data_IF_103926714693
#
_entry.id   IF_103926714693
#
_cell.length_a   1.000
_cell.length_b   1.000
_cell.length_c   1.000
_cell.angle_alpha   90.00
_cell.angle_beta   90.00
_cell.angle_gamma   90.00
#
_symmetry.space_group_name_H-M   'P 1'
#
loop_
_entity.id
_entity.type
_entity.pdbx_description
1 polymer ?
#
# COMPACT_ATOMS: atom_id res chain seq x y z
N UNK A 1 -8.62 19.01 5.27
CA UNK A 1 -8.82 18.04 5.66
C UNK A 1 -9.48 17.36 4.36
N UNK A 2 -8.25 16.93 3.17
CA UNK A 2 -8.87 16.18 2.16
C UNK A 2 -8.64 14.81 2.08
N UNK A 3 -9.91 14.02 2.60
CA UNK A 3 -10.18 12.93 2.69
C UNK A 3 -10.14 12.12 0.79
N UNK A 4 -9.25 12.22 0.52
CA UNK A 4 -8.99 11.08 -0.99
C UNK A 4 -10.06 10.20 -1.52
N UNK A 5 -11.14 10.76 -1.62
CA UNK A 5 -11.86 9.40 -2.02
C UNK A 5 -11.51 8.80 -3.55
N UNK A 6 -10.75 8.02 -4.08
CA UNK A 6 -10.16 7.47 -5.10
C UNK A 6 -11.36 6.93 -5.76
N UNK A 7 -12.10 7.92 -6.87
CA UNK A 7 -12.73 7.74 -8.39
C UNK A 7 -12.19 7.79 -9.37
N UNK A 8 -12.45 7.08 -9.59
CA UNK A 8 -11.86 6.49 -11.41
C UNK A 8 -10.64 6.44 -11.76
N UNK A 9 -10.05 5.06 -11.81
CA UNK A 9 -8.62 5.07 -12.98
C UNK A 9 -8.81 3.85 -14.04
N UNK A 10 -9.84 4.72 -15.30
CA UNK A 10 -9.75 3.56 -16.61
C UNK A 10 -8.30 3.12 -16.79
N UNK A 11 -8.00 1.93 -17.00
CA UNK A 11 -6.88 1.27 -17.27
C UNK A 11 -5.89 2.40 -18.03
N UNK A 12 -6.14 3.21 -19.26
CA UNK A 12 -5.36 3.94 -19.99
C UNK A 12 -4.71 5.15 -18.96
N UNK A 13 -5.31 5.36 -17.61
CA UNK A 13 -4.80 6.46 -16.65
C UNK A 13 -3.96 6.95 -15.73
N UNK A 14 -3.27 4.92 -16.10
CA UNK A 14 -2.29 4.70 -14.90
C UNK A 14 -1.08 4.72 -15.57
N UNK A 15 -0.18 5.79 -15.53
CA UNK A 15 1.11 5.58 -15.94
C UNK A 15 1.98 5.72 -14.29
N UNK A 16 2.78 5.13 -14.55
CA UNK A 16 4.14 4.55 -13.81
C UNK A 16 5.02 5.33 -13.91
N UNK A 17 5.60 6.67 -13.52
CA UNK A 17 7.46 7.10 -13.30
C UNK A 17 8.55 6.26 -13.36
N UNK A 18 8.51 5.24 -12.49
CA UNK A 18 9.45 4.06 -12.58
C UNK A 18 9.05 2.85 -12.98
N UNK A 19 9.21 1.80 -12.15
CA UNK A 19 9.78 0.74 -12.51
C UNK A 19 8.48 -0.47 -13.05
N UNK A 20 7.55 0.83 -12.18
CA UNK A 20 5.63 -0.17 -11.82
C UNK A 20 6.05 -1.44 -11.09
N UNK A 21 4.79 -1.79 -10.65
CA UNK A 21 4.82 -2.53 -9.30
C UNK A 21 4.86 -4.30 -10.12
N UNK A 22 5.21 -5.01 -9.13
CA UNK A 22 5.34 -6.62 -9.69
C UNK A 22 4.17 -6.71 -10.57
N UNK A 23 4.61 -7.55 -11.56
CA UNK A 23 3.64 -8.17 -12.66
C UNK A 23 2.14 -8.99 -11.81
N UNK A 24 1.26 -8.99 -12.50
CA UNK A 24 -0.05 -10.53 -11.69
C UNK A 24 -0.95 -9.07 -11.08
N UNK A 25 -1.34 -7.90 -11.02
CA UNK A 25 -2.00 -7.26 -10.78
C UNK A 25 -3.32 -7.44 -11.55
N UNK A 26 -4.47 -7.63 -11.55
CA UNK A 26 -5.51 -7.59 -12.16
C UNK A 26 -6.04 -6.38 -12.62
N UNK A 27 -6.51 -5.44 -11.15
CA UNK A 27 -6.90 -3.91 -11.07
C UNK A 27 -5.33 -2.92 -10.66
N UNK A 28 -5.73 -2.15 -10.91
CA UNK A 28 -4.23 -1.31 -10.54
C UNK A 28 -5.27 0.36 -10.55
N UNK A 29 -5.16 0.74 -8.72
CA UNK A 29 -6.20 1.84 -8.22
C UNK A 29 -5.09 3.38 -7.82
N UNK A 30 -5.13 4.31 -8.45
CA UNK A 30 -4.64 5.33 -7.53
C UNK A 30 -4.71 6.25 -6.42
N UNK A 31 -4.26 6.01 -5.51
CA UNK A 31 -4.81 6.76 -3.80
C UNK A 31 -4.28 7.84 -3.70
N UNK A 32 -3.85 8.24 -5.20
CA UNK A 32 -3.92 10.16 -5.22
C UNK A 32 -3.98 10.68 -6.31
N UNK A 33 -5.10 11.77 -6.55
CA UNK A 33 -5.50 13.02 -7.60
C UNK A 33 -3.92 13.31 -8.10
N UNK A 34 -3.06 13.28 -6.85
CA UNK A 34 -1.57 14.21 -7.18
C UNK A 34 -0.37 13.82 -8.42
N UNK A 35 0.16 14.01 -9.43
CA UNK A 35 1.20 13.54 -10.26
C UNK A 35 0.69 12.31 -10.63
N UNK A 36 1.37 11.27 -10.68
CA UNK A 36 0.85 10.44 -11.64
C UNK A 36 -0.25 9.23 -10.77
N UNK A 37 -0.17 9.48 -9.32
CA UNK A 37 -1.10 8.70 -8.28
C UNK A 37 -0.36 8.32 -7.30
N UNK A 38 1.35 8.63 -6.73
CA UNK A 38 2.30 8.53 -6.45
C UNK A 38 2.20 7.07 -5.64
N UNK A 39 1.10 6.50 -4.66
CA UNK A 39 0.70 5.06 -4.36
C UNK A 39 -0.39 4.48 -5.24
N UNK A 40 -0.44 3.23 -5.52
CA UNK A 40 -1.08 2.72 -6.41
C UNK A 40 -1.76 1.44 -5.27
N UNK A 41 -2.91 0.87 -5.33
CA UNK A 41 -3.73 -0.18 -4.66
C UNK A 41 -3.58 -1.20 -6.07
N UNK A 42 -2.98 -2.51 -5.56
CA UNK A 42 -3.19 -3.22 -6.62
C UNK A 42 -3.90 -4.27 -6.11
N UNK A 43 -4.86 -4.60 -6.62
CA UNK A 43 -5.75 -6.30 -6.66
C UNK A 43 -5.41 -7.41 -7.78
N UNK A 44 -4.98 -8.33 -6.75
CA UNK A 44 -4.42 -9.30 -7.59
C UNK A 44 -5.16 -10.42 -7.92
N UNK A 45 -4.96 -11.50 -8.80
CA UNK A 45 -5.81 -12.23 -9.12
C UNK A 45 -6.71 -13.56 -7.78
N UNK A 46 -6.42 -13.45 -6.67
CA UNK A 46 -6.90 -14.23 -5.34
C UNK A 46 -7.46 -13.12 -4.43
N UNK A 47 -8.23 -12.17 -4.69
CA UNK A 47 -9.13 -11.14 -3.80
C UNK A 47 -7.64 -10.72 -2.85
N UNK A 48 -6.28 -10.63 -2.82
CA UNK A 48 -5.14 -9.96 -2.00
C UNK A 48 -5.14 -8.46 -2.77
N UNK A 49 -4.41 -8.12 -1.65
CA UNK A 49 -4.13 -6.23 -2.02
C UNK A 49 -2.89 -6.23 -1.52
N UNK A 50 -1.91 -5.43 -2.26
CA UNK A 50 -1.52 -5.25 -2.17
C UNK A 50 -1.17 -3.29 -2.75
N UNK A 51 0.06 -2.70 -2.29
CA UNK A 51 0.33 -1.73 -2.23
C UNK A 51 1.84 -1.10 -3.17
N UNK A 52 1.81 -0.49 -4.60
CA UNK A 52 3.23 -0.06 -5.04
C UNK A 52 3.59 1.33 -4.72
N UNK A 53 4.19 1.84 -4.30
CA UNK A 53 4.61 3.24 -3.71
C UNK A 53 5.66 3.45 -5.15
N UNK A 54 5.32 4.38 -6.54
CA UNK A 54 5.92 4.78 -7.06
C UNK A 54 6.86 6.06 -6.89
N UNK A 55 6.99 6.40 -5.77
CA UNK A 55 7.73 7.31 -5.52
C UNK A 55 9.37 7.38 -4.79
N UNK A 56 10.11 8.11 -4.67
CA UNK A 56 11.67 7.98 -4.36
C UNK A 56 12.15 8.76 -2.66
N UNK A 57 10.71 9.80 -2.70
CA UNK A 57 10.95 10.49 -1.47
C UNK A 57 10.17 9.84 -0.46
N UNK A 58 8.97 9.74 -0.66
CA UNK A 58 7.88 9.22 0.85
C UNK A 58 7.82 7.51 1.00
N UNK A 59 7.75 7.29 1.86
CA UNK A 59 7.60 6.41 2.73
C UNK A 59 5.72 6.20 2.84
N UNK A 60 4.98 5.47 2.39
CA UNK A 60 3.34 5.75 2.84
C UNK A 60 2.99 4.74 4.13
N UNK A 61 2.21 5.59 4.61
CA UNK A 61 1.71 4.54 5.85
C UNK A 61 0.34 4.46 5.82
N UNK A 62 -0.34 2.95 5.47
CA UNK A 62 -1.61 2.92 5.36
C UNK A 62 -1.93 1.99 6.22
N UNK A 63 -3.18 2.35 6.55
CA UNK A 63 -4.12 1.83 7.19
C UNK A 63 -5.60 1.35 7.06
N UNK A 64 -6.42 0.30 7.42
CA UNK A 64 -7.40 0.00 6.96
C UNK A 64 -8.35 -0.91 7.84
N UNK A 65 -9.45 0.24 8.11
CA UNK A 65 -10.15 -0.55 9.08
C UNK A 65 -11.12 -1.27 8.59
N UNK A 66 -11.88 -2.33 8.68
CA UNK A 66 -12.62 -3.26 8.10
C UNK A 66 -13.74 -3.56 9.35
N UNK A 67 -14.80 -3.70 8.81
CA UNK A 67 -16.00 -3.88 9.88
C UNK A 67 -16.24 -4.90 10.28
N UNK A 68 -16.87 -5.17 11.23
CA UNK A 68 -17.40 -6.52 11.77
C UNK A 68 -18.29 -7.81 10.69
N UNK A 69 -17.53 -9.33 10.79
CA UNK A 69 -17.77 -9.78 9.66
C UNK A 69 -16.59 -9.87 8.10
N UNK A 70 -16.14 -8.78 8.54
CA UNK A 70 -15.06 -9.13 7.21
C UNK A 70 -13.43 -10.26 7.11
N UNK A 71 -13.81 -11.04 6.63
CA UNK A 71 -12.21 -12.16 7.15
C UNK A 71 -11.14 -11.62 5.96
N UNK A 72 -10.40 -10.96 7.08
CA UNK A 72 -9.32 -10.26 6.85
C UNK A 72 -7.77 -11.09 7.36
N UNK A 73 -6.66 -11.81 6.23
CA UNK A 73 -5.36 -12.21 6.59
C UNK A 73 -4.26 -10.99 6.35
N UNK A 74 -3.43 -10.44 7.48
CA UNK A 74 -2.71 -9.62 6.80
C UNK A 74 -1.53 -10.23 5.91
N UNK A 75 -1.05 -9.83 4.63
CA UNK A 75 0.36 -10.45 4.51
C UNK A 75 1.58 -9.16 4.38
N UNK A 76 2.07 -10.15 4.34
CA UNK A 76 3.91 -9.14 4.72
C UNK A 76 3.95 -8.83 5.62
N UNK A 77 4.66 -8.08 5.53
CA UNK A 77 4.98 -7.21 6.81
C UNK A 77 3.57 -6.20 7.31
N UNK A 78 2.19 -6.57 6.70
CA UNK A 78 1.61 -5.97 7.22
C UNK A 78 0.90 -6.44 8.93
N UNK A 79 0.68 -5.78 9.68
CA UNK A 79 0.36 -5.79 11.02
C UNK A 79 -1.39 -5.93 11.01
N UNK A 80 -2.62 -6.81 12.03
CA UNK A 80 -3.39 -6.75 11.89
C UNK A 80 -3.62 -6.83 13.27
N UNK A 81 -4.60 -6.05 13.57
CA UNK A 81 -4.96 -5.71 15.07
C UNK A 81 -6.45 -5.58 15.49
N UNK A 82 -7.42 -6.76 15.99
CA UNK A 82 -8.72 -6.89 16.11
C UNK A 82 -9.11 -5.94 17.79
N UNK A 83 -10.08 -5.13 17.55
CA UNK A 83 -10.31 -3.77 18.24
C UNK A 83 -11.81 -4.61 19.39
N UNK A 84 -12.07 -4.07 20.41
CA UNK A 84 -13.02 -4.76 21.37
C UNK A 84 -14.23 -4.38 21.09
N UNK A 85 -14.42 -3.63 19.91
CA UNK A 85 -15.90 -3.23 19.09
C UNK A 85 -15.69 -4.17 17.98
N UNK A 86 -15.12 -5.27 17.99
CA UNK A 86 -15.37 -6.14 16.87
C UNK A 86 -14.66 -5.83 15.00
N UNK A 87 -14.21 -4.67 14.97
CA UNK A 87 -13.52 -3.98 14.26
C UNK A 87 -11.76 -4.59 13.81
N UNK A 88 -11.62 -4.69 12.53
CA UNK A 88 -10.16 -5.30 12.67
C UNK A 88 -9.19 -3.98 11.73
N UNK A 89 -8.17 -3.83 12.10
CA UNK A 89 -7.36 -2.43 11.75
C UNK A 89 -5.99 -3.26 11.42
N UNK A 90 -6.00 -3.37 9.88
CA UNK A 90 -4.70 -3.76 9.11
C UNK A 90 -3.73 -2.07 8.84
N UNK A 91 -2.95 -2.49 8.95
CA UNK A 91 -1.42 -1.41 8.75
C UNK A 91 -0.15 -2.35 8.05
N UNK A 92 0.55 -1.37 7.43
CA UNK A 92 1.78 -1.69 6.26
C UNK A 92 2.05 -0.45 6.35
N UNK A 93 3.39 -0.48 5.81
CA UNK A 93 4.43 1.12 5.45
C UNK A 93 4.92 0.45 4.24
N UNK A 94 4.83 1.39 3.05
CA UNK A 94 5.21 0.93 1.70
C UNK A 94 6.18 1.95 1.38
N UNK A 95 7.45 1.46 1.32
CA UNK A 95 8.91 2.29 1.22
C UNK A 95 9.03 2.20 -0.30
N UNK A 96 9.88 3.46 -0.69
CA UNK A 96 9.99 3.89 -1.97
C UNK A 96 10.43 2.67 -3.41
N UNK A 97 9.53 2.31 -4.13
CA UNK A 97 9.95 1.66 -5.36
C UNK A 97 9.20 0.25 -4.85
N UNK A 98 9.19 0.13 -3.76
CA UNK A 98 8.51 -1.24 -3.25
C UNK A 98 6.79 -1.35 -3.63
N UNK A 99 6.87 -2.69 -3.99
CA UNK A 99 5.55 -3.19 -3.98
C UNK A 99 5.37 -4.58 -2.13
N UNK A 100 4.33 -3.86 -1.68
CA UNK A 100 3.87 -4.57 -0.50
C UNK A 100 2.57 -5.25 -0.25
N UNK A 101 2.73 -6.61 0.21
CA UNK A 101 1.55 -7.04 0.23
C UNK A 101 0.61 -6.85 1.45
N UNK A 102 -0.62 -6.23 1.94
CA UNK A 102 -0.97 -6.12 2.16
C UNK A 102 -1.92 -6.93 3.06
N UNK A 103 -3.13 -7.76 2.58
CA UNK A 103 -4.01 -8.60 3.25
C UNK A 103 -4.65 -9.36 2.29
N UNK A 104 -5.34 -10.59 2.57
CA UNK A 104 -5.74 -11.48 1.62
C UNK A 104 -7.28 -11.45 2.03
N UNK A 105 -8.34 -11.74 1.99
CA UNK A 105 -9.72 -12.03 1.94
C UNK A 105 -11.16 -11.68 0.96
N UNK A 106 -12.05 -11.72 1.96
CA UNK A 106 -13.53 -11.34 1.37
C UNK A 106 -13.93 -10.06 2.19
N UNK A 107 -13.90 -8.50 1.65
CA UNK A 107 -13.40 -7.81 2.12
C UNK A 107 -14.89 -7.48 1.55
N UNK A 108 -15.76 -7.25 2.26
CA UNK A 108 -17.43 -6.86 2.43
C UNK A 108 -17.93 -5.27 2.49
N UNK A 109 -16.72 -4.47 3.66
CA UNK A 109 -16.63 -3.52 3.52
C UNK A 109 -15.59 -2.82 4.66
N UNK A 110 -14.70 -1.40 3.99
CA UNK A 110 -13.87 -0.75 4.67
C UNK A 110 -13.58 0.71 4.32
N UNK A 111 -12.93 1.18 5.67
CA UNK A 111 -12.06 2.68 4.85
C UNK A 111 -10.94 2.83 5.27
N UNK A 112 -9.90 3.16 4.58
CA UNK A 112 -8.81 3.21 4.20
C UNK A 112 -8.51 5.11 4.63
N UNK A 113 -7.03 5.21 5.77
CA UNK A 113 -6.15 6.30 5.96
C UNK A 113 -4.85 6.21 5.42
N UNK A 114 -4.87 7.04 4.33
CA UNK A 114 -3.45 7.09 3.91
C UNK A 114 -2.28 8.11 4.39
N UNK A 115 -1.46 8.16 4.87
CA UNK A 115 -0.70 9.10 5.31
C UNK A 115 0.88 8.98 4.17
N UNK A 116 1.57 9.88 3.69
CA UNK A 116 2.70 10.46 3.08
C UNK A 116 3.29 10.83 3.92
N UNK A 117 4.38 10.20 4.43
CA UNK A 117 5.72 10.50 5.29
C UNK A 117 6.96 11.15 4.23
N UNK A 118 7.77 12.23 4.05
CA UNK A 118 9.20 12.11 4.03
C UNK A 118 9.74 10.73 4.58
N UNK A 119 10.57 10.54 3.48
CA UNK A 119 11.57 9.10 3.65
C UNK A 119 12.36 9.54 4.81
N UNK A 120 12.24 8.53 6.01
CA UNK A 120 12.70 8.52 7.60
C UNK A 120 14.56 8.68 7.32
N UNK A 121 15.04 9.35 8.17
CA UNK A 121 16.79 8.59 8.25
C UNK A 121 17.38 7.44 8.11
N UNK A 122 16.09 7.16 9.37
CA UNK A 122 16.11 5.23 9.43
C UNK A 122 15.84 4.24 8.26
N UNK A 123 15.14 4.68 7.45
CA UNK A 123 15.09 3.91 6.21
C UNK A 123 16.27 4.30 5.07
N UNK A 124 16.82 5.44 4.91
CA UNK A 124 18.02 5.77 4.48
C UNK A 124 19.10 4.88 5.05
N UNK A 125 19.06 4.49 6.13
CA UNK A 125 20.57 4.17 7.06
C UNK A 125 20.27 2.42 6.89
N UNK A 126 19.09 2.04 6.88
CA UNK A 126 18.96 0.68 6.68
C UNK A 126 19.16 0.28 4.84
N UNK A 127 18.68 1.14 3.92
CA UNK A 127 19.13 0.79 2.47
C UNK A 127 20.66 0.54 2.23
N UNK A 128 21.14 1.70 3.18
CA UNK A 128 22.94 1.60 2.84
C UNK A 128 23.24 0.44 3.26
N UNK A 129 22.69 -0.22 4.58
CA UNK A 129 23.66 -1.25 4.90
C UNK A 129 23.28 -2.36 4.31
N UNK A 130 21.92 -2.14 3.51
CA UNK A 130 21.80 -3.95 2.84
C UNK A 130 22.81 -3.29 1.29
N UNK A 131 22.59 -2.17 1.06
CA UNK A 131 23.46 -2.21 -0.19
C UNK A 131 25.11 -2.42 -0.40
N UNK A 132 25.19 -1.89 1.12
CA UNK A 132 26.85 -2.21 1.63
C UNK A 132 27.21 -3.49 1.69
N UNK A 133 26.09 -4.78 2.54
CA UNK A 133 26.44 -5.72 2.72
C UNK A 133 26.32 -6.94 1.02
N UNK A 134 25.37 -6.50 0.36
CA UNK A 134 25.45 -7.11 -0.72
C UNK A 134 26.37 -6.73 -1.77
N UNK A 135 27.41 -5.36 -1.74
CA UNK A 135 28.24 -5.22 -2.67
C UNK A 135 29.70 -5.50 -2.17
N UNK A 136 29.69 -6.83 -1.49
CA UNK A 136 31.03 -7.05 -0.65
C UNK A 136 31.18 -9.33 -0.93
#
# INVERSE_FOLDING_TARGET
MGCGYSVYSTSGDIIFKHRGPKKGARKVIKMFEKENGLLFRLEMNGGQWAFYNDTKEYEFYVQYVFEDGSEVEPLGDATLTEMEDGTTIVETTVYPLETQMFLSGDITGGHGRIEARPLSERYRREKLKIKIARGS
#
